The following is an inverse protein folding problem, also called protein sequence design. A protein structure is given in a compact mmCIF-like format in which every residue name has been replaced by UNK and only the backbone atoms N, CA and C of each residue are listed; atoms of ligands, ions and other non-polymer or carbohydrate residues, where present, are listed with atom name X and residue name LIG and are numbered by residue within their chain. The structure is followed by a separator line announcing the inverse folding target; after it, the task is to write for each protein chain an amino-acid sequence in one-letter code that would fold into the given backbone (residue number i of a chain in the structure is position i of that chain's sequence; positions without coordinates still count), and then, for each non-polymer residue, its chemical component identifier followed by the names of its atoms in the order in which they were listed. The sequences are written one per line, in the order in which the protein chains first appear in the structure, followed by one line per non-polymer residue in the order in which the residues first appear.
data_IF_806307424675
#
_entry.id   IF_806307424675
#
_cell.length_a   1.000
_cell.length_b   1.000
_cell.length_c   1.000
_cell.angle_alpha   90.00
_cell.angle_beta   90.00
_cell.angle_gamma   90.00
#
_symmetry.space_group_name_H-M   'P 1'
#
loop_
_entity.id
_entity.type
_entity.pdbx_description
1 polymer ?
#
# COMPACT_ATOMS: atom_id res chain seq x y z
N UNK A 1 -5.83 -9.01 10.61
CA UNK A 1 -4.67 -9.84 8.86
C UNK A 1 -5.14 -10.69 8.82
N UNK A 2 -5.88 -10.79 7.54
CA UNK A 2 -5.90 -12.32 6.57
C UNK A 2 -4.93 -12.10 5.46
N UNK A 3 -4.35 -13.34 5.77
CA UNK A 3 -2.94 -13.33 3.88
C UNK A 3 -2.80 -14.58 3.87
N UNK A 4 -3.62 -15.37 2.49
CA UNK A 4 -3.50 -16.72 2.38
C UNK A 4 -2.45 -16.98 1.48
N UNK A 5 -2.10 -18.13 1.43
CA UNK A 5 -1.33 -18.87 -0.05
C UNK A 5 -2.35 -19.58 -1.15
N UNK A 6 -2.02 -19.20 -2.50
CA UNK A 6 -2.39 -19.35 -3.59
C UNK A 6 -1.93 -20.20 -4.05
N UNK A 7 -1.79 -21.68 -5.30
CA UNK A 7 -1.02 -21.97 -6.35
C UNK A 7 -1.58 -21.44 -7.81
N UNK A 8 -1.04 -21.32 -8.66
CA UNK A 8 -1.39 -21.53 -9.74
C UNK A 8 -0.67 -22.74 -10.99
N UNK A 9 -1.35 -23.43 -11.23
CA UNK A 9 -0.41 -24.50 -12.65
C UNK A 9 -0.87 -23.72 -13.83
N UNK A 10 0.27 -23.67 -14.60
CA UNK A 10 0.11 -23.46 -16.08
C UNK A 10 0.88 -24.75 -17.14
N UNK A 11 -0.18 -24.97 -17.59
CA UNK A 11 0.32 -26.46 -18.60
C UNK A 11 0.95 -26.31 -20.14
N UNK A 12 2.15 -25.42 -20.67
CA UNK A 12 2.11 -24.86 -21.97
C UNK A 12 1.79 -25.97 -23.27
N UNK A 13 1.32 -25.51 -24.16
CA UNK A 13 1.70 -26.09 -25.48
C UNK A 13 3.14 -26.59 -26.00
N UNK A 14 2.85 -27.57 -26.53
CA UNK A 14 4.32 -28.54 -27.03
C UNK A 14 5.38 -27.48 -27.65
N UNK A 15 6.46 -26.68 -27.20
CA UNK A 15 7.36 -25.99 -27.93
C UNK A 15 7.05 -24.28 -27.35
N UNK A 16 5.96 -24.36 -26.12
CA UNK A 16 5.62 -22.86 -26.08
C UNK A 16 5.90 -22.57 -24.27
N UNK A 17 7.19 -23.31 -23.94
CA UNK A 17 7.31 -22.99 -22.65
C UNK A 17 8.01 -21.28 -22.34
N UNK A 18 8.78 -20.85 -23.04
CA UNK A 18 9.47 -19.65 -23.41
C UNK A 18 8.29 -18.38 -23.18
N UNK A 19 7.54 -18.33 -24.32
CA UNK A 19 6.28 -17.52 -24.52
C UNK A 19 5.61 -17.57 -23.35
N UNK A 20 5.35 -18.96 -22.82
CA UNK A 20 4.34 -18.92 -21.82
C UNK A 20 5.25 -18.33 -20.32
N UNK A 21 6.18 -18.39 -19.87
CA UNK A 21 6.89 -17.51 -18.79
C UNK A 21 6.99 -16.20 -19.08
N UNK A 22 6.81 -15.53 -20.07
CA UNK A 22 6.41 -13.76 -20.14
C UNK A 22 4.82 -13.73 -20.56
N UNK A 23 3.68 -14.34 -20.63
CA UNK A 23 2.77 -14.20 -20.53
C UNK A 23 2.25 -14.93 -18.85
N UNK A 24 2.75 -15.63 -18.25
CA UNK A 24 2.59 -15.93 -16.98
C UNK A 24 3.11 -14.62 -16.01
N UNK A 25 4.66 -13.92 -16.60
CA UNK A 25 4.84 -12.47 -15.57
C UNK A 25 4.02 -11.59 -15.73
N UNK A 26 3.16 -10.82 -17.05
CA UNK A 26 2.35 -10.01 -17.44
C UNK A 26 1.31 -10.81 -16.53
N UNK A 27 0.54 -12.02 -16.64
CA UNK A 27 -0.44 -11.74 -15.96
C UNK A 27 -0.39 -11.54 -14.30
N UNK A 28 0.55 -11.74 -13.72
CA UNK A 28 1.08 -11.63 -12.37
C UNK A 28 1.45 -10.06 -12.04
N UNK A 29 2.07 -9.34 -13.18
CA UNK A 29 2.09 -8.16 -12.78
C UNK A 29 0.82 -7.15 -13.37
N UNK A 30 -0.24 -7.93 -13.80
CA UNK A 30 -1.29 -7.43 -13.72
C UNK A 30 -2.40 -7.35 -12.19
N UNK A 31 -2.07 -8.66 -11.98
CA UNK A 31 -2.70 -9.37 -10.64
C UNK A 31 -2.10 -8.47 -9.26
N UNK A 32 -1.11 -8.27 -9.81
CA UNK A 32 -0.28 -7.20 -8.51
C UNK A 32 -1.06 -5.74 -8.70
N UNK A 33 -0.75 -5.32 -9.45
CA UNK A 33 -1.11 -3.82 -10.35
C UNK A 33 -3.02 -4.01 -9.70
N UNK A 34 -3.52 -4.58 -9.83
CA UNK A 34 -5.12 -4.90 -9.57
C UNK A 34 -5.43 -4.86 -8.41
N UNK A 35 -4.06 -5.64 -7.52
CA UNK A 35 -4.35 -6.16 -5.69
C UNK A 35 -4.66 -7.19 -5.41
N UNK A 36 -4.73 -8.10 -6.27
CA UNK A 36 -5.63 -9.67 -6.28
C UNK A 36 -4.46 -10.20 -5.72
N UNK A 37 -2.93 -9.70 -5.32
CA UNK A 37 -2.27 -11.00 -5.28
C UNK A 37 -1.17 -9.92 -4.40
N UNK A 38 -0.63 -10.23 -3.11
CA UNK A 38 0.33 -9.26 -2.38
C UNK A 38 1.81 -10.24 -1.95
N UNK A 39 2.69 -8.76 -2.53
CA UNK A 39 4.13 -9.47 -1.57
C UNK A 39 4.49 -10.00 -3.37
N UNK A 40 6.10 -10.86 -2.77
CA UNK A 40 6.32 -11.54 -4.02
C UNK A 40 5.22 -12.66 -4.29
N UNK A 41 5.72 -13.36 -5.42
CA UNK A 41 5.08 -14.82 -6.18
C UNK A 41 6.85 -15.36 -6.33
N UNK A 42 6.53 -16.96 -6.30
CA UNK A 42 7.86 -17.56 -6.21
C UNK A 42 7.19 -18.49 -7.79
N UNK A 43 7.76 -18.58 -8.63
CA UNK A 43 7.83 -19.23 -9.88
C UNK A 43 8.96 -20.03 -10.29
N UNK A 44 8.51 -21.52 -10.70
CA UNK A 44 8.84 -22.84 -11.03
C UNK A 44 8.40 -23.88 -11.79
N UNK A 45 9.39 -24.64 -12.41
CA UNK A 45 8.79 -25.71 -13.35
C UNK A 45 8.96 -26.98 -12.47
N UNK A 46 7.60 -27.37 -12.39
CA UNK A 46 7.60 -28.66 -11.64
C UNK A 46 6.67 -29.34 -12.45
N UNK A 47 6.95 -30.78 -12.59
CA UNK A 47 6.21 -32.13 -13.24
C UNK A 47 5.15 -31.47 -14.41
N UNK A 48 6.06 -30.93 -15.44
CA UNK A 48 5.80 -29.78 -16.60
C UNK A 48 5.09 -29.25 -16.96
N UNK A 49 4.48 -28.37 -15.70
CA UNK A 49 3.81 -27.03 -15.39
C UNK A 49 4.29 -26.11 -14.66
N UNK A 50 4.12 -24.61 -15.29
CA UNK A 50 4.66 -23.74 -14.65
C UNK A 50 3.88 -23.51 -13.51
N UNK A 51 4.40 -23.63 -12.54
CA UNK A 51 3.56 -23.25 -11.27
C UNK A 51 4.12 -22.06 -10.92
N UNK A 52 3.39 -21.35 -9.89
CA UNK A 52 3.22 -20.22 -9.21
C UNK A 52 2.51 -19.91 -8.16
N UNK A 53 3.40 -19.70 -7.16
CA UNK A 53 2.90 -19.61 -5.42
C UNK A 53 2.61 -18.01 -5.27
N UNK A 54 2.19 -17.83 -4.58
CA UNK A 54 1.50 -16.35 -4.58
C UNK A 54 0.73 -16.01 -3.05
N UNK A 55 0.84 -14.98 -2.72
CA UNK A 55 -0.02 -14.27 -1.16
C UNK A 55 -1.23 -13.80 -2.01
N UNK A 56 -2.84 -14.25 -1.35
CA UNK A 56 -3.76 -13.60 -1.89
C UNK A 56 -4.22 -13.21 -0.55
N UNK A 57 -5.45 -12.04 -0.34
CA UNK A 57 -6.02 -11.49 0.52
C UNK A 57 -7.60 -12.01 1.31
N UNK A 58 -7.53 -13.22 0.08
CA UNK A 58 -9.14 -13.58 0.37
C UNK A 58 -9.00 -14.79 -0.83
N UNK A 59 -10.16 -16.25 -0.26
CA UNK A 59 -10.09 -16.94 -0.63
C UNK A 59 -10.64 -17.25 -2.50
N UNK A 60 -11.07 -16.00 -2.84
CA UNK A 60 -11.61 -15.56 -3.81
C UNK A 60 -11.19 -14.69 -4.89
N UNK A 61 -10.27 -14.29 -4.47
CA UNK A 61 -8.90 -13.08 -4.93
C UNK A 61 -8.93 -12.88 -6.35
N UNK A 62 -8.37 -14.49 -6.95
CA UNK A 62 -8.05 -15.01 -7.81
C UNK A 62 -9.20 -15.45 -9.45
N UNK A 63 -10.56 -14.94 -8.55
CA UNK A 63 -11.83 -15.20 -9.57
C UNK A 63 -11.94 -14.26 -10.52
N UNK A 64 -12.30 -14.85 -11.84
CA UNK A 64 -12.00 -13.73 -13.09
C UNK A 64 -13.41 -12.52 -13.03
N UNK A 65 -14.48 -12.59 -11.81
CA UNK A 65 -15.14 -11.63 -11.33
C UNK A 65 -14.95 -10.61 -10.61
N UNK A 66 -13.37 -10.75 -10.39
CA UNK A 66 -12.36 -9.83 -9.80
C UNK A 66 -11.19 -9.50 -10.90
N UNK A 67 -11.22 -9.56 -12.18
CA UNK A 67 -10.64 -9.69 -12.96
C UNK A 67 -10.45 -8.17 -13.66
N UNK A 68 -9.41 -7.42 -13.52
CA UNK A 68 -9.61 -6.01 -14.64
C UNK A 68 -9.22 -6.38 -16.03
N UNK A 69 -9.47 -5.30 -16.80
CA UNK A 69 -9.22 -5.08 -18.24
C UNK A 69 -8.12 -5.72 -18.54
N UNK A 70 -6.42 -5.50 -17.66
CA UNK A 70 -5.36 -6.02 -17.73
C UNK A 70 -5.42 -7.38 -17.86
N UNK A 71 -5.51 -7.75 -16.52
CA UNK A 71 -6.02 -9.43 -16.18
C UNK A 71 -6.48 -10.15 -17.35
N UNK A 72 -7.60 -9.49 -17.20
CA UNK A 72 -8.59 -10.76 -18.13
C UNK A 72 -7.76 -10.56 -19.65
N UNK A 73 -6.92 -9.89 -20.60
CA UNK A 73 -6.28 -9.78 -21.84
C UNK A 73 -5.09 -10.68 -21.33
N UNK A 74 -4.07 -10.43 -20.14
CA UNK A 74 -3.44 -11.34 -19.92
C UNK A 74 -3.74 -13.25 -19.85
N UNK A 75 -4.54 -12.96 -19.08
CA UNK A 75 -5.18 -14.44 -19.05
C UNK A 75 -5.70 -15.06 -20.16
N UNK A 76 -6.24 -13.76 -21.19
CA UNK A 76 -6.51 -14.78 -22.39
C UNK A 76 -5.17 -15.18 -23.38
N UNK A 77 -4.49 -14.47 -23.20
CA UNK A 77 -2.34 -14.49 -23.75
C UNK A 77 -2.18 -15.99 -23.20
N UNK A 78 -2.30 -16.11 -22.02
CA UNK A 78 -2.04 -17.26 -21.37
C UNK A 78 -2.63 -18.66 -21.37
N UNK A 79 -3.73 -18.34 -21.75
CA UNK A 79 -4.61 -19.85 -22.09
C UNK A 79 -4.23 -20.12 -23.30
N UNK A 80 -4.05 -18.78 -24.61
CA UNK A 80 -3.53 -19.89 -25.96
C UNK A 80 -2.55 -20.29 -25.60
N UNK A 81 -1.47 -20.02 -24.39
CA UNK A 81 -0.57 -20.74 -24.96
C UNK A 81 0.02 -21.95 -23.76
N UNK A 82 -1.96 -22.38 -23.37
CA UNK A 82 -1.99 -23.47 -22.18
C UNK A 82 -2.23 -24.64 -23.31
N UNK A 83 -1.91 -25.69 -22.63
CA UNK A 83 -2.87 -26.88 -23.16
C UNK A 83 -4.27 -27.42 -22.65
N UNK A 84 -4.52 -26.83 -21.29
CA UNK A 84 -5.73 -26.75 -20.66
C UNK A 84 -5.51 -25.70 -19.85
N UNK A 85 -6.89 -25.25 -19.63
CA UNK A 85 -6.89 -23.91 -18.53
C UNK A 85 -6.36 -23.87 -17.57
N UNK A 86 -5.32 -22.65 -17.46
CA UNK A 86 -4.92 -22.07 -15.82
C UNK A 86 -6.13 -22.43 -14.83
N UNK A 87 -5.50 -23.33 -13.94
CA UNK A 87 -5.91 -24.13 -12.93
C UNK A 87 -5.57 -23.06 -11.11
N UNK A 88 -6.63 -22.71 -10.71
CA UNK A 88 -5.36 -22.28 -9.38
C UNK A 88 -6.04 -22.97 -7.89
N UNK A 89 -5.79 -22.59 -6.97
CA UNK A 89 -6.29 -23.12 -5.32
C UNK A 89 -6.04 -22.22 -4.36
N UNK A 90 -6.64 -22.11 -3.39
CA UNK A 90 -5.74 -22.01 -1.99
C UNK A 90 -5.13 -23.26 -1.03
N UNK A 91 -3.65 -22.79 -0.71
CA UNK A 91 -3.23 -24.13 -0.26
C UNK A 91 -2.70 -23.63 1.51
N UNK A 92 -3.46 -22.64 1.83
CA UNK A 92 -2.94 -22.38 3.30
C UNK A 92 -4.47 -23.15 3.95
N UNK A 93 -4.32 -23.89 5.09
CA UNK A 93 -5.20 -24.43 6.28
C UNK A 93 -6.20 -23.45 6.21
N UNK A 94 -6.00 -21.89 6.33
CA UNK A 94 -6.33 -20.75 7.07
C UNK A 94 -7.88 -20.73 5.65
N UNK A 95 -8.90 -19.99 6.45
CA UNK A 95 -9.93 -19.77 5.44
C UNK A 95 -10.39 -18.40 5.77
N UNK A 96 -10.91 -17.21 4.76
CA UNK A 96 -11.55 -16.32 5.28
C UNK A 96 -11.58 -15.27 4.55
N UNK A 97 -12.55 -14.03 4.17
CA UNK A 97 -12.96 -13.42 3.30
C UNK A 97 -12.34 -12.45 3.40
N UNK A 98 -11.75 -11.30 2.22
CA UNK A 98 -10.94 -10.10 2.86
C UNK A 98 -11.82 -9.04 3.36
N UNK A 99 -11.26 -8.57 3.80
CA UNK A 99 -11.28 -7.02 4.59
C UNK A 99 -12.19 -6.34 3.29
N UNK A 100 -13.56 -6.00 3.75
CA UNK A 100 -14.49 -5.16 3.00
C UNK A 100 -14.03 -3.85 3.50
N UNK A 101 -13.88 -2.63 2.46
CA UNK A 101 -14.40 -0.97 2.81
C UNK A 101 -15.83 -0.60 3.34
N UNK A 102 -16.57 -1.32 2.95
CA UNK A 102 -18.24 -1.08 2.84
C UNK A 102 -18.87 -0.72 5.03
N UNK A 103 -17.68 -1.56 5.66
CA UNK A 103 -18.27 -1.69 6.89
C UNK A 103 -17.23 -0.33 7.44
N UNK A 104 -16.35 0.62 6.96
CA UNK A 104 -15.71 1.55 7.20
C UNK A 104 -16.68 2.53 7.18
N UNK A 105 -15.88 3.67 7.61
CA UNK A 105 -16.32 5.48 8.17
C UNK A 105 -14.66 6.24 7.81
N UNK A 106 -14.04 5.60 7.82
CA UNK A 106 -12.84 6.03 7.50
C UNK A 106 -11.75 5.12 7.23
N UNK A 107 -10.86 5.48 6.19
CA UNK A 107 -9.54 4.76 5.94
C UNK A 107 -8.62 5.65 5.80
N UNK A 108 -7.06 5.04 6.39
CA UNK A 108 -5.51 5.75 6.29
C UNK A 108 -5.03 4.94 5.25
N UNK A 109 -3.77 5.48 4.57
CA UNK A 109 -3.14 5.54 3.98
C UNK A 109 -1.79 4.95 4.53
N UNK A 110 -1.39 3.98 4.49
CA UNK A 110 0.03 3.57 4.99
C UNK A 110 0.84 2.34 4.64
N UNK A 111 1.59 2.09 4.57
CA UNK A 111 2.32 0.95 4.13
C UNK A 111 4.28 1.09 5.00
N UNK A 112 4.75 -0.03 4.55
CA UNK A 112 5.97 0.18 5.34
C UNK A 112 6.76 -1.39 4.70
N UNK A 113 8.22 -1.35 5.01
CA UNK A 113 8.89 -2.40 4.38
C UNK A 113 8.44 -3.76 4.65
N UNK A 114 7.93 -3.76 6.01
CA UNK A 114 8.26 -5.28 6.60
C UNK A 114 7.02 -5.88 6.66
N UNK A 115 5.89 -4.77 5.67
CA UNK A 115 4.22 -5.78 5.22
C UNK A 115 4.24 -5.45 3.82
N UNK A 116 3.90 -6.58 3.10
CA UNK A 116 3.98 -6.65 1.51
C UNK A 116 2.06 -6.46 1.31
N UNK A 117 1.18 -6.05 2.14
CA UNK A 117 0.31 -6.04 1.90
C UNK A 117 -0.42 -4.50 1.21
N UNK A 118 -1.78 -4.49 0.95
CA UNK A 118 -2.48 -2.99 0.21
C UNK A 118 -2.25 -2.08 1.06
N UNK A 119 -1.53 -0.77 0.63
CA UNK A 119 -1.26 0.02 1.41
C UNK A 119 -2.80 1.01 1.78
N UNK A 120 -3.97 0.97 1.24
CA UNK A 120 -5.15 1.27 2.14
C UNK A 120 -5.69 0.28 3.38
N UNK A 121 -5.82 1.02 4.48
CA UNK A 121 -6.34 0.23 5.87
C UNK A 121 -7.38 0.98 6.16
N UNK A 122 -8.09 0.41 6.70
CA UNK A 122 -9.27 0.38 7.79
C UNK A 122 -8.99 1.17 8.48
N UNK A 123 -10.00 2.07 8.72
CA UNK A 123 -9.66 2.87 10.10
C UNK A 123 -10.33 2.46 11.53
N UNK A 124 -11.09 1.15 11.24
CA UNK A 124 -11.20 1.20 12.59
C UNK A 124 -10.26 0.47 13.40
N UNK A 125 -9.30 -0.70 12.67
CA UNK A 125 -8.18 -1.90 13.29
C UNK A 125 -7.08 -1.58 12.26
N UNK A 126 -6.61 -0.79 11.40
CA UNK A 126 -5.46 -0.74 10.32
C UNK A 126 -5.09 -2.24 9.65
N UNK A 127 -6.46 -2.67 9.51
CA UNK A 127 -6.47 -4.57 8.74
C UNK A 127 -5.88 -3.87 7.37
N UNK A 128 -5.09 -4.23 5.80
CA UNK A 128 -5.67 -3.79 4.58
C UNK A 128 -6.77 -4.27 4.09
N UNK A 129 -7.01 -3.43 2.93
CA UNK A 129 -8.13 -3.36 2.20
C UNK A 129 -7.46 -3.79 0.81
N UNK A 130 -7.72 -4.84 0.20
CA UNK A 130 -7.36 -5.06 -0.75
C UNK A 130 -8.27 -4.46 -2.16
N UNK A 131 -7.21 -4.04 -3.26
CA UNK A 131 -6.91 -2.78 -4.42
C UNK A 131 -8.63 -3.10 -5.46
N UNK A 132 -8.63 -4.55 -5.57
CA UNK A 132 -9.51 -4.73 -6.43
C UNK A 132 -11.45 -4.71 -5.75
N UNK A 133 -11.18 -4.85 -4.31
CA UNK A 133 -12.60 -4.52 -3.58
C UNK A 133 -13.02 -2.87 -3.93
N UNK A 134 -12.17 -1.92 -3.84
CA UNK A 134 -12.10 -0.48 -4.08
C UNK A 134 -12.49 0.00 -5.43
N UNK A 135 -13.92 0.50 -5.25
CA UNK A 135 -14.76 1.08 -6.81
C UNK A 135 -13.53 1.82 -7.44
N UNK A 136 -12.34 1.95 -7.86
CA UNK A 136 -11.53 2.55 -8.30
C UNK A 136 -11.38 1.99 -9.96
N UNK A 137 -10.64 3.35 -11.08
CA UNK A 137 -10.23 2.98 -11.77
C UNK A 137 -9.25 1.88 -11.86
N UNK A 138 -8.78 1.20 -13.43
CA UNK A 138 -7.42 0.45 -13.18
C UNK A 138 -6.17 0.82 -13.17
N UNK A 139 -6.29 2.53 -13.56
CA UNK A 139 -5.26 3.43 -13.63
C UNK A 139 -4.84 3.53 -12.00
N UNK A 140 -5.98 4.32 -11.85
CA UNK A 140 -5.59 4.32 -10.08
C UNK A 140 -5.19 3.32 -8.91
N UNK A 141 -5.66 2.27 -9.36
CA UNK A 141 -4.73 0.89 -8.48
C UNK A 141 -3.15 1.01 -9.02
N UNK A 142 -3.46 0.85 -10.20
CA UNK A 142 -2.04 0.67 -10.62
C UNK A 142 -0.70 2.26 -10.13
N UNK A 143 -1.64 2.65 -9.99
CA UNK A 143 -0.96 4.48 -9.50
C UNK A 143 -0.44 4.12 -7.74
N UNK A 144 -1.48 3.41 -7.12
CA UNK A 144 -1.53 2.98 -5.79
C UNK A 144 -0.74 2.00 -5.61
N UNK A 145 -0.70 0.50 -6.14
CA UNK A 145 0.88 -0.25 -6.59
C UNK A 145 2.04 0.88 -6.92
N UNK A 146 2.11 1.41 -7.80
CA UNK A 146 3.28 2.17 -7.91
C UNK A 146 4.24 2.50 -6.80
N UNK A 147 3.14 3.90 -5.88
CA UNK A 147 3.51 4.48 -4.68
C UNK A 147 3.44 3.71 -3.76
N UNK A 148 3.02 2.43 -3.51
CA UNK A 148 3.14 1.76 -2.44
C UNK A 148 4.78 0.87 -2.77
N UNK A 149 5.25 0.57 -3.78
CA UNK A 149 6.75 0.13 -4.07
C UNK A 149 7.30 1.44 -3.26
N UNK A 150 7.27 2.62 -3.97
CA UNK A 150 8.06 3.77 -4.15
C UNK A 150 8.25 4.22 -2.68
N UNK A 151 7.59 4.08 -1.88
CA UNK A 151 7.09 3.93 -0.29
C UNK A 151 8.20 2.85 0.38
N UNK A 152 7.68 1.92 0.65
CA UNK A 152 8.68 1.00 0.92
C UNK A 152 10.14 0.99 0.36
N UNK A 153 10.51 1.23 -0.59
CA UNK A 153 11.96 1.51 -0.95
C UNK A 153 12.53 2.96 -0.17
N UNK A 154 11.68 3.79 -0.22
CA UNK A 154 11.91 5.12 0.39
C UNK A 154 12.53 4.55 2.34
N UNK A 155 11.46 3.55 2.74
CA UNK A 155 11.43 3.11 4.03
C UNK A 155 12.51 1.93 4.00
N UNK A 156 12.79 1.46 3.27
CA UNK A 156 14.00 0.72 3.32
C UNK A 156 15.39 1.61 3.31
N UNK A 157 16.08 2.22 2.64
CA UNK A 157 16.94 3.27 2.56
C UNK A 157 16.89 4.26 3.79
N UNK A 158 15.64 4.61 4.01
CA UNK A 158 16.06 5.01 5.45
C UNK A 158 16.18 4.28 7.01
N UNK A 159 15.93 2.83 6.46
CA UNK A 159 16.63 1.94 7.32
C UNK A 159 17.80 1.57 7.50
N UNK A 160 18.78 0.99 5.97
CA UNK A 160 19.55 0.26 5.87
C UNK A 160 20.66 1.19 4.91
N UNK A 161 20.64 2.15 4.57
CA UNK A 161 21.26 3.16 4.03
C UNK A 161 21.77 4.32 4.63
N UNK A 162 22.56 3.90 5.56
CA UNK A 162 22.94 5.22 6.44
C UNK A 162 23.34 6.24 5.35
N UNK A 163 24.22 6.87 4.96
CA UNK A 163 24.18 8.15 3.89
C UNK A 163 23.42 8.33 2.99
N UNK A 164 21.77 7.82 2.51
CA UNK A 164 21.08 7.85 2.29
C UNK A 164 19.48 8.30 2.89
N UNK A 165 19.74 8.20 4.77
CA UNK A 165 18.64 7.81 5.25
C UNK A 165 18.55 9.23 5.24
N UNK A 166 18.54 10.24 5.24
CA UNK A 166 17.90 11.96 5.98
C UNK A 166 17.02 12.05 4.20
N UNK A 167 17.58 11.62 3.35
CA UNK A 167 16.89 11.86 2.37
C UNK A 167 15.89 10.98 1.60
N UNK A 168 15.77 9.93 2.14
CA UNK A 168 14.53 9.25 2.15
C UNK A 168 13.83 9.44 3.40
N UNK A 169 14.04 9.62 4.08
CA UNK A 169 13.24 10.27 5.91
C UNK A 169 12.43 11.58 5.55
N UNK A 170 13.30 12.40 4.11
CA UNK A 170 12.56 13.93 3.92
C UNK A 170 11.34 13.32 2.91
N UNK A 171 11.33 12.06 2.22
CA UNK A 171 10.21 12.23 1.47
C UNK A 171 9.13 11.15 1.95
N UNK A 172 9.34 10.82 3.12
CA UNK A 172 8.23 9.89 4.00
C UNK A 172 8.03 10.69 4.95
N UNK A 173 8.51 12.02 5.40
CA UNK A 173 8.02 12.60 6.76
C UNK A 173 7.84 14.32 6.09
N UNK A 174 7.76 14.87 4.68
CA UNK A 174 7.85 15.96 4.42
C UNK A 174 6.39 16.02 3.83
N UNK A 175 5.44 16.43 4.44
CA UNK A 175 4.31 16.37 3.35
C UNK A 175 4.34 17.18 2.25
N UNK A 176 5.20 17.91 1.61
CA UNK A 176 5.44 18.64 0.13
C UNK A 176 6.19 17.70 -0.47
N UNK A 177 6.90 16.78 -0.34
CA UNK A 177 7.75 15.78 -0.94
C UNK A 177 6.97 14.92 -1.88
N UNK A 178 7.77 14.95 -2.75
CA UNK A 178 7.12 14.13 -4.10
C UNK A 178 6.15 12.77 -3.83
N UNK A 179 6.97 11.86 -3.14
CA UNK A 179 6.44 10.91 -2.17
C UNK A 179 4.73 11.15 -1.67
N UNK A 180 5.17 12.37 -0.93
CA UNK A 180 4.04 12.49 -0.12
C UNK A 180 2.60 13.21 -0.51
N UNK A 181 3.13 13.81 -1.57
CA UNK A 181 2.16 14.83 -2.82
C UNK A 181 1.61 13.99 -3.84
N UNK A 182 2.43 13.20 -4.08
CA UNK A 182 1.37 11.49 -4.97
C UNK A 182 0.34 10.55 -3.73
N UNK A 183 1.02 10.59 -3.10
CA UNK A 183 0.31 9.45 -1.69
C UNK A 183 -1.03 10.60 -1.24
N UNK A 184 -0.87 11.91 -1.23
CA UNK A 184 -2.10 13.15 -0.77
C UNK A 184 -2.77 12.58 -1.49
N UNK A 185 -2.65 12.72 -3.24
CA UNK A 185 -3.56 12.75 -4.37
C UNK A 185 -4.33 11.59 -4.47
N UNK A 186 -3.36 10.50 -4.19
CA UNK A 186 -4.26 8.79 -4.39
C UNK A 186 -5.11 8.58 -3.29
N UNK A 187 -4.62 8.84 -1.66
CA UNK A 187 -5.96 9.06 -0.57
C UNK A 187 -6.97 10.14 -1.23
N UNK A 188 -6.97 10.92 -1.55
CA UNK A 188 -8.37 11.81 -2.13
C UNK A 188 -9.28 11.05 -2.80
N UNK A 189 -8.37 10.70 -3.86
CA UNK A 189 -8.69 9.95 -5.06
C UNK A 189 -10.27 8.70 -4.70
N UNK A 190 -9.27 7.92 -3.39
CA UNK A 190 -9.76 7.06 -2.79
C UNK A 190 -11.34 7.47 -1.83
N UNK A 191 -11.01 8.60 -1.47
CA UNK A 191 -12.19 9.55 -0.54
C UNK A 191 -13.15 9.86 -1.52
N UNK A 192 -13.04 10.50 -2.61
CA UNK A 192 -13.74 10.30 -4.07
C UNK A 192 -14.58 9.44 -3.83
N UNK A 193 -14.12 8.47 -4.31
CA UNK A 193 -14.39 7.08 -4.62
C UNK A 193 -15.52 6.43 -4.03
N UNK A 194 -14.92 6.09 -2.96
CA UNK A 194 -15.66 5.57 -1.40
C UNK A 194 -16.98 6.46 -0.48
N UNK A 195 -16.43 8.21 -0.46
CA UNK A 195 -17.32 8.53 -0.24
C UNK A 195 -17.08 9.21 1.56
N UNK A 196 -16.18 9.16 2.02
CA UNK A 196 -15.92 8.89 3.07
C UNK A 196 -14.42 9.16 3.58
N UNK A 197 -13.64 9.63 4.78
CA UNK A 197 -12.40 10.63 5.19
C UNK A 197 -11.22 9.48 4.46
N UNK A 198 -10.08 9.67 3.79
CA UNK A 198 -9.37 8.77 3.57
C UNK A 198 -8.00 10.03 4.19
N UNK A 199 -6.88 9.38 5.45
CA UNK A 199 -5.97 9.97 5.58
C UNK A 199 -5.08 9.62 4.91
N UNK A 200 -3.59 10.58 5.18
CA UNK A 200 -2.76 9.82 4.70
C UNK A 200 -1.45 10.06 6.31
N UNK A 201 -1.06 8.64 6.02
CA UNK A 201 0.15 8.90 7.33
C UNK A 201 1.16 9.44 6.95
N UNK A 202 1.52 10.72 7.77
CA UNK A 202 3.16 11.22 7.72
C UNK A 202 3.97 10.41 8.58
N UNK A 203 5.19 9.84 8.50
CA UNK A 203 6.05 9.57 9.29
C UNK A 203 6.95 10.46 9.91
N UNK A 204 6.97 10.05 11.11
CA UNK A 204 7.57 11.15 12.68
C UNK A 204 8.82 10.41 12.74
N UNK A 205 9.84 10.16 12.50
CA UNK A 205 10.81 9.55 13.38
C UNK A 205 11.93 10.54 14.36
N UNK A 206 12.39 11.63 13.91
CA UNK A 206 13.06 12.61 14.56
C UNK A 206 11.79 13.91 14.86
N UNK A 207 12.40 14.33 16.60
CA UNK A 207 11.28 14.75 17.28
C UNK A 207 12.22 16.01 18.12
N UNK A 208 11.83 16.64 18.74
CA UNK A 208 12.43 17.58 20.09
C UNK A 208 11.18 18.04 21.47
N UNK A 209 11.95 18.55 22.18
CA UNK A 209 10.93 18.96 23.17
C UNK A 209 9.48 19.36 23.25
N UNK A 210 8.38 19.09 23.43
CA UNK A 210 7.48 19.99 23.20
C UNK A 210 7.07 19.06 21.77
N UNK A 211 7.16 17.91 21.41
CA UNK A 211 6.48 17.83 19.70
C UNK A 211 4.89 17.76 20.11
N UNK A 212 4.62 17.35 21.37
CA UNK A 212 3.03 17.59 21.80
C UNK A 212 2.42 18.40 20.85
N UNK A 213 2.61 19.85 20.81
CA UNK A 213 2.61 21.09 20.29
C UNK A 213 2.49 21.59 19.19
N UNK A 214 2.93 20.32 18.53
CA UNK A 214 3.78 20.85 17.20
C UNK A 214 2.70 21.25 16.49
N UNK A 215 2.58 21.70 15.52
CA UNK A 215 1.59 22.26 14.66
C UNK A 215 1.30 21.38 13.25
N UNK A 216 0.39 21.16 12.51
CA UNK A 216 0.13 20.33 11.39
C UNK A 216 1.34 20.69 10.32
N UNK A 217 2.04 19.67 9.87
CA UNK A 217 2.94 20.70 9.16
C UNK A 217 2.12 20.69 7.52
N UNK A 218 0.58 20.39 7.42
CA UNK A 218 0.33 21.21 5.92
C UNK A 218 -0.47 22.27 5.84
N UNK A 219 -1.18 22.72 7.21
CA UNK A 219 -1.61 23.88 7.48
C UNK A 219 -1.45 24.83 8.44
N UNK A 220 -0.53 24.17 9.18
CA UNK A 220 0.26 25.02 10.34
C UNK A 220 -1.20 24.95 11.73
N UNK A 221 -2.26 23.90 11.51
CA UNK A 221 -3.34 24.28 12.49
C UNK A 221 -3.15 23.59 14.04
N UNK A 222 -3.62 23.29 15.27
CA UNK A 222 -3.48 22.19 15.72
C UNK A 222 -4.02 20.76 15.06
N UNK A 223 -3.94 19.80 16.05
CA UNK A 223 -4.12 18.66 15.30
C UNK A 223 -3.61 17.45 16.45
N UNK A 224 -2.94 17.43 17.33
CA UNK A 224 -2.88 16.76 18.54
C UNK A 224 -4.43 16.19 18.96
N UNK A 225 -4.39 14.74 18.84
CA UNK A 225 -5.79 14.29 18.93
C UNK A 225 -5.66 13.74 20.55
N UNK A 226 -6.81 14.13 21.54
CA UNK A 226 -7.01 13.95 22.56
C UNK A 226 -7.29 12.32 23.28
N UNK A 227 -7.35 11.22 22.33
CA UNK A 227 -7.50 10.44 22.80
C UNK A 227 -6.05 9.45 23.17
N UNK A 228 -6.08 9.02 23.99
CA UNK A 228 -4.51 8.47 24.08
C UNK A 228 -4.80 6.60 24.83
N UNK A 229 -5.88 6.14 24.19
CA UNK A 229 -6.08 4.49 24.73
C UNK A 229 -5.26 3.86 23.88
N UNK A 230 -4.13 3.34 24.55
CA UNK A 230 -3.41 2.58 24.26
C UNK A 230 -3.57 1.24 23.48
N UNK A 231 -4.97 0.90 24.01
CA UNK A 231 -5.76 -0.29 23.43
C UNK A 231 -6.11 -0.35 22.27
N UNK A 232 -6.12 0.88 21.54
CA UNK A 232 -7.10 1.66 20.39
C UNK A 232 -6.46 1.14 19.15
N UNK A 233 -7.01 0.49 17.95
CA UNK A 233 -6.26 -0.16 16.84
C UNK A 233 -7.02 1.23 15.55
N UNK A 234 -6.33 0.87 13.97
CA UNK A 234 -6.83 1.73 13.10
C UNK A 234 -6.36 3.04 13.70
N UNK A 235 -7.47 3.98 13.17
CA UNK A 235 -7.13 5.28 13.22
C UNK A 235 -6.26 6.12 14.42
N UNK A 236 -7.83 5.14 15.60
CA UNK A 236 -7.22 5.56 17.46
C UNK A 236 -6.07 5.51 17.78
N UNK A 237 -4.61 4.62 16.66
CA UNK A 237 -3.54 4.89 17.42
C UNK A 237 -2.90 5.89 17.06
N UNK A 238 -3.26 6.83 16.28
CA UNK A 238 -2.12 8.45 15.67
C UNK A 238 -2.97 9.01 16.97
N UNK A 239 -1.61 9.62 17.42
CA UNK A 239 -1.73 11.05 18.16
C UNK A 239 -1.87 12.33 17.42
N UNK A 240 -1.68 12.29 16.05
CA UNK A 240 -2.08 14.02 15.36
C UNK A 240 -2.69 13.41 14.05
N UNK A 241 -4.24 14.44 14.09
CA UNK A 241 -4.79 13.88 13.07
C UNK A 241 -5.49 15.18 12.44
N UNK A 242 -5.40 15.69 11.50
CA UNK A 242 -5.82 16.85 10.15
C UNK A 242 -7.15 17.01 9.66
N UNK A 243 -7.81 17.14 10.28
CA UNK A 243 -8.96 17.03 9.28
C UNK A 243 -9.16 17.81 7.85
N UNK A 244 -8.62 19.32 8.19
CA UNK A 244 -8.59 19.50 6.72
C UNK A 244 -7.58 19.46 6.28
N UNK A 245 -6.32 18.96 6.37
CA UNK A 245 -5.10 17.98 5.65
C UNK A 245 -5.47 16.85 4.95
N UNK A 246 -6.31 15.89 5.77
CA UNK A 246 -6.29 14.48 5.79
C UNK A 246 -5.14 13.93 5.96
N UNK A 247 -4.43 14.40 7.14
CA UNK A 247 -2.96 13.88 7.46
C UNK A 247 -3.60 13.08 8.91
N UNK A 248 -2.54 12.41 9.12
CA UNK A 248 -2.60 11.46 10.84
C UNK A 248 -0.85 10.94 10.52
N UNK A 249 -0.49 11.07 11.74
CA UNK A 249 0.98 10.98 12.45
C UNK A 249 1.13 10.36 13.88
N UNK A 250 2.05 9.89 13.93
CA UNK A 250 2.42 9.22 15.32
C UNK A 250 3.44 10.03 15.80
N UNK A 251 3.75 10.33 16.95
CA UNK A 251 4.88 11.01 18.15
C UNK A 251 6.69 10.40 17.46
N UNK A 252 6.82 11.58 17.58
CA UNK A 252 8.40 10.87 17.30
C UNK A 252 8.96 9.89 18.22
N UNK A 253 9.53 9.02 17.16
CA UNK A 253 10.27 7.83 17.96
C UNK A 253 11.38 7.96 18.65
N UNK A 254 12.21 8.96 18.44
CA UNK A 254 13.71 9.67 18.85
C UNK A 254 13.37 11.19 18.81
N UNK A 255 13.92 11.62 19.91
CA UNK A 255 14.37 13.24 20.31
C UNK A 255 15.34 13.08 20.06
N UNK A 256 15.72 14.27 18.89
CA UNK A 256 17.41 14.93 18.92
C UNK A 256 17.10 16.54 18.73
N UNK A 257 17.87 17.59 19.57
CA UNK A 257 17.91 18.52 19.77
C UNK A 257 19.03 18.80 19.07
N UNK A 258 20.07 18.49 18.47
CA UNK A 258 21.30 18.68 18.63
C UNK A 258 21.55 18.39 16.56
N UNK A 259 20.57 17.62 15.70
CA UNK A 259 20.66 18.21 14.46
C UNK A 259 19.37 18.93 13.96
N UNK A 260 19.34 19.28 12.44
CA UNK A 260 18.42 19.57 11.90
C UNK A 260 17.37 18.50 11.27
N UNK A 261 17.33 17.41 11.86
CA UNK A 261 16.75 16.35 11.61
C UNK A 261 15.29 16.46 11.41
N UNK A 262 14.81 17.41 13.11
CA UNK A 262 13.94 17.40 13.53
C UNK A 262 12.75 18.41 12.65
N UNK A 263 13.59 19.16 12.27
CA UNK A 263 13.18 20.11 10.63
C UNK A 263 12.12 19.93 9.59
N UNK A 264 12.51 18.13 9.55
CA UNK A 264 11.99 17.86 8.20
C UNK A 264 10.64 17.36 8.75
N UNK A 265 9.29 17.67 8.16
CA UNK A 265 8.08 17.76 8.22
C UNK A 265 7.57 18.60 8.90
N UNK A 266 8.37 19.57 9.28
CA UNK A 266 7.64 20.72 10.46
C UNK A 266 7.13 21.85 9.55
N UNK A 267 6.12 22.38 9.98
CA UNK A 267 5.45 23.58 9.66
C UNK A 267 6.55 24.73 9.48
N UNK A 268 6.14 25.19 7.76
CA UNK A 268 6.81 26.40 7.46
C UNK A 268 6.70 27.83 7.60
N UNK A 269 5.29 27.67 8.02
CA UNK A 269 4.34 28.98 7.41
C UNK A 269 3.89 29.06 6.06
N UNK A 270 2.90 29.67 5.65
CA UNK A 270 2.55 29.75 4.29
C UNK A 270 3.29 30.29 4.26
N UNK A 271 3.62 29.73 2.42
CA UNK A 271 4.35 29.95 1.53
C UNK A 271 4.39 31.59 1.16
N UNK A 272 5.87 32.07 1.35
CA UNK A 272 5.50 33.62 0.79
C UNK A 272 5.39 33.53 -0.70
N UNK A 273 4.31 33.81 -1.28
CA UNK A 273 4.56 34.19 -2.42
C UNK A 273 5.11 35.55 -2.93
N UNK A 274 6.26 35.36 -3.34
CA UNK A 274 7.34 36.67 -4.00
C UNK A 274 6.15 36.76 -5.00
N UNK A 275 6.18 38.12 -5.06
CA UNK A 275 5.15 38.79 -6.06
C UNK A 275 5.97 38.56 -7.37
#
# INVERSE_FOLDING_TARGET
MLVLIAEYAFFPLPGKRDELVDAVDALFAGLHQNGQIWGDHVAGWVEGARRVTCRVPGCDSLDDRHASAIVRNALASVRALCAEPPQWSVVDDRTGDPRSWRDEKSLFFFTHVFEQTSPVCAGTDGDPIPLYLLPLSEETREQLFSWMKKYRMYDEVQLDCGPLEIDAYRQLADPHAELSQDGRELARDVELAIGFPTYYYLMRYWGRPGEEDRPCPGCGGEWQTPVRDRSTTGLGRFEFRCEPCRLVSHKASSLDEDSGHPEIGEWRGPASHAS
#
